data_IF_091617344331
#
_entry.id   IF_091617344331
#
_cell.length_a   1.000
_cell.length_b   1.000
_cell.length_c   1.000
_cell.angle_alpha   90.00
_cell.angle_beta   90.00
_cell.angle_gamma   90.00
#
_symmetry.space_group_name_H-M   'P 1'
#
loop_
_entity.id
_entity.type
_entity.pdbx_description
1 polymer ?
#
# COMPACT_ATOMS: atom_id res chain seq x y z
N UNK A 1 -7.90 -19.31 10.60
CA UNK A 1 -8.59 -19.54 9.22
C UNK A 1 -9.21 -18.42 8.90
N UNK A 2 -9.37 -17.40 7.93
CA UNK A 2 -9.79 -16.26 7.46
C UNK A 2 -11.22 -16.53 7.01
N UNK A 3 -11.89 -15.54 7.88
CA UNK A 3 -13.56 -15.87 7.60
C UNK A 3 -13.59 -14.31 6.77
N UNK A 4 -13.72 -14.74 4.98
CA UNK A 4 -14.00 -13.99 3.86
C UNK A 4 -15.53 -13.45 3.82
N UNK A 5 -16.28 -14.47 4.39
CA UNK A 5 -18.06 -14.01 4.55
C UNK A 5 -18.32 -12.93 5.83
N UNK A 6 -18.02 -12.67 6.87
CA UNK A 6 -18.24 -11.65 7.48
C UNK A 6 -17.75 -10.64 6.97
N UNK A 7 -19.17 -9.77 7.31
CA UNK A 7 -19.09 -8.28 6.85
C UNK A 7 -19.78 -7.87 7.99
N UNK A 8 -19.73 -7.99 8.78
CA UNK A 8 -20.06 -7.07 10.01
C UNK A 8 -19.32 -7.98 11.28
N UNK A 9 -18.53 -6.83 12.25
CA UNK A 9 -18.56 -7.43 13.56
C UNK A 9 -18.89 -7.07 14.93
N UNK A 10 -19.41 -8.39 15.64
CA UNK A 10 -20.75 -8.52 16.34
C UNK A 10 -20.07 -7.02 17.28
N UNK A 11 -21.55 -6.94 17.84
CA UNK A 11 -21.03 -5.28 18.62
C UNK A 11 -20.02 -6.63 20.06
N UNK A 12 -19.29 -6.06 20.90
CA UNK A 12 -18.85 -6.62 21.34
C UNK A 12 -19.05 -5.85 23.25
N UNK A 13 -19.20 -6.83 24.36
CA UNK A 13 -19.25 -6.07 25.52
C UNK A 13 -18.27 -6.52 26.74
N UNK A 14 -17.54 -5.90 26.60
CA UNK A 14 -16.16 -5.95 27.37
C UNK A 14 -16.66 -6.41 29.18
N UNK A 15 -16.15 -7.19 29.83
CA UNK A 15 -15.92 -7.18 31.47
C UNK A 15 -15.27 -6.47 31.60
N UNK A 16 -14.96 -5.35 32.76
CA UNK A 16 -14.27 -4.64 33.46
C UNK A 16 -12.93 -5.82 33.64
N UNK A 17 -11.81 -5.29 33.23
CA UNK A 17 -10.36 -5.83 33.67
C UNK A 17 -10.09 -7.42 33.32
N UNK A 18 -11.05 -7.68 31.66
CA UNK A 18 -11.16 -9.18 31.14
C UNK A 18 -9.69 -8.59 30.06
N UNK A 19 -8.63 -9.99 29.94
CA UNK A 19 -8.03 -9.92 28.82
C UNK A 19 -8.45 -10.42 27.61
N UNK A 20 -8.79 -9.50 26.56
CA UNK A 20 -9.84 -9.67 25.15
C UNK A 20 -8.27 -9.97 24.34
N UNK A 21 -8.23 -11.01 23.39
CA UNK A 21 -7.73 -11.79 22.12
C UNK A 21 -8.42 -11.80 21.17
N UNK A 22 -7.98 -10.84 19.59
CA UNK A 22 -8.80 -10.92 18.81
C UNK A 22 -7.95 -11.45 17.91
N UNK A 23 -8.37 -11.99 16.73
CA UNK A 23 -7.41 -12.15 15.73
C UNK A 23 -8.18 -11.71 14.33
N UNK A 24 -8.10 -11.03 13.48
CA UNK A 24 -9.03 -10.31 12.82
C UNK A 24 -8.11 -9.86 11.41
N UNK A 25 -7.55 -10.97 10.02
CA UNK A 25 -6.93 -10.53 9.14
C UNK A 25 -7.42 -10.82 7.86
N UNK A 26 -6.71 -10.01 6.81
CA UNK A 26 -7.10 -10.80 5.56
C UNK A 26 -8.78 -10.83 4.76
N UNK A 27 -9.68 -9.64 5.66
CA UNK A 27 -10.96 -9.54 5.31
C UNK A 27 -11.16 -8.17 4.56
N UNK A 28 -11.21 -7.94 3.20
CA UNK A 28 -11.25 -6.43 2.63
C UNK A 28 -12.93 -6.46 2.98
N UNK A 29 -13.73 -6.72 3.10
CA UNK A 29 -15.21 -6.80 4.05
C UNK A 29 -15.52 -6.06 4.72
N UNK A 30 -14.51 -6.22 5.93
CA UNK A 30 -14.57 -5.92 7.26
C UNK A 30 -14.64 -4.23 8.05
N UNK A 31 -15.05 -3.45 7.71
CA UNK A 31 -14.69 -2.37 8.63
C UNK A 31 -14.48 -3.07 9.89
N UNK A 32 -13.40 -2.77 10.50
CA UNK A 32 -12.63 -2.63 11.62
C UNK A 32 -12.58 -1.15 12.55
N UNK A 33 -13.27 -0.08 11.85
CA UNK A 33 -12.86 1.13 12.42
C UNK A 33 -13.16 1.12 14.09
N UNK A 34 -14.77 0.44 14.68
CA UNK A 34 -14.94 0.94 15.71
C UNK A 34 -14.28 0.39 16.68
N UNK A 35 -13.66 -1.17 16.45
CA UNK A 35 -13.43 -2.12 16.77
C UNK A 35 -11.73 -1.91 17.49
N UNK A 36 -10.78 -1.10 16.60
CA UNK A 36 -9.79 -0.39 16.36
C UNK A 36 -9.59 0.70 18.05
N UNK A 37 -10.31 1.58 17.64
CA UNK A 37 -10.92 2.83 18.16
C UNK A 37 -11.01 1.74 19.90
N UNK A 38 -12.04 0.94 20.20
CA UNK A 38 -12.41 0.48 21.88
C UNK A 38 -11.17 -0.37 22.17
N UNK A 39 -9.79 -1.19 21.14
CA UNK A 39 -9.04 -1.29 22.01
C UNK A 39 -7.82 -0.58 22.08
N UNK A 40 -8.03 0.89 21.67
CA UNK A 40 -6.90 1.83 22.32
C UNK A 40 -7.19 2.35 23.32
N UNK A 41 -8.71 2.10 23.98
CA UNK A 41 -9.02 2.40 24.87
C UNK A 41 -8.59 1.54 26.30
N UNK A 42 -8.57 -0.12 25.70
CA UNK A 42 -8.38 -0.93 26.85
C UNK A 42 -7.61 -2.04 26.88
N UNK A 43 -7.23 -2.62 28.25
CA UNK A 43 -5.68 -3.78 27.43
C UNK A 43 -6.34 -4.56 27.11
N UNK A 44 -5.64 -5.37 25.64
CA UNK A 44 -5.58 -6.43 25.07
C UNK A 44 -4.50 -7.65 25.37
N UNK A 45 -4.63 -8.76 24.74
CA UNK A 45 -3.81 -9.50 24.92
C UNK A 45 -2.79 -9.38 23.77
N UNK A 46 -1.08 -9.18 23.85
CA UNK A 46 -0.26 -8.72 23.34
C UNK A 46 -0.19 -9.55 21.80
N UNK A 47 -0.76 -11.07 21.97
CA UNK A 47 -0.73 -11.69 20.46
C UNK A 47 -1.91 -11.52 19.88
N UNK A 48 -2.32 -10.38 20.23
CA UNK A 48 -3.81 -9.59 19.66
C UNK A 48 -3.69 -9.30 18.25
N UNK A 49 -4.33 -8.94 16.81
CA UNK A 49 -4.15 -8.59 15.54
C UNK A 49 -5.19 -8.18 14.84
N UNK A 50 -5.83 -6.81 14.84
CA UNK A 50 -6.78 -6.40 14.20
C UNK A 50 -6.03 -5.74 12.91
N UNK A 51 -6.53 -6.21 11.55
CA UNK A 51 -6.17 -5.52 10.37
C UNK A 51 -6.60 -4.23 10.35
N UNK A 52 -6.45 -3.41 9.73
CA UNK A 52 -7.07 -2.30 9.14
C UNK A 52 -7.99 -2.19 8.51
N UNK A 53 -9.38 -1.26 8.71
CA UNK A 53 -10.77 -1.26 7.82
C UNK A 53 -10.28 -1.55 6.48
N UNK A 54 -11.04 -2.78 5.82
CA UNK A 54 -11.13 -3.42 4.65
C UNK A 54 -9.24 -3.73 4.19
N UNK A 55 -9.02 -4.26 4.75
CA UNK A 55 -7.39 -4.53 4.74
C UNK A 55 -7.20 -5.92 3.82
N UNK A 56 -5.79 -6.03 3.08
CA UNK A 56 -5.38 -7.16 2.88
C UNK A 56 -4.06 -7.28 3.34
N UNK A 57 -4.27 -8.77 4.11
CA UNK A 57 -2.20 -8.50 4.02
C UNK A 57 -1.37 -9.69 3.23
N UNK A 58 -0.20 -10.21 3.84
CA UNK A 58 0.63 -11.17 3.23
C UNK A 58 -0.09 -12.52 2.35
N UNK A 59 -0.90 -13.10 3.24
CA UNK A 59 -1.78 -14.18 2.77
C UNK A 59 -3.25 -13.93 1.89
N UNK A 60 -3.11 -12.75 1.40
CA UNK A 60 -4.15 -12.62 0.22
C UNK A 60 -4.03 -13.64 -0.90
N UNK A 61 -5.35 -14.16 -1.66
CA UNK A 61 -5.24 -14.73 -2.58
C UNK A 61 -5.41 -13.64 -3.48
N UNK A 62 -5.75 -12.66 -3.14
CA UNK A 62 -6.42 -11.82 -4.60
C UNK A 62 -5.98 -9.89 -3.72
N UNK A 63 -5.91 -8.76 -4.28
CA UNK A 63 -6.32 -7.61 -3.99
C UNK A 63 -7.55 -7.31 -4.16
N UNK A 64 -8.57 -8.27 -4.73
CA UNK A 64 -9.78 -7.72 -5.25
C UNK A 64 -10.58 -7.53 -4.14
N UNK A 65 -11.10 -6.24 -4.14
CA UNK A 65 -11.97 -5.80 -3.11
C UNK A 65 -11.27 -5.15 -1.91
N UNK A 66 -9.42 -5.18 -1.34
CA UNK A 66 -8.66 -4.63 -0.53
C UNK A 66 -9.15 -2.85 -1.26
N UNK A 67 -9.48 -2.74 0.26
CA UNK A 67 -8.84 -0.56 0.07
C UNK A 67 -7.76 -0.52 0.30
N UNK A 68 -6.75 -1.56 1.67
CA UNK A 68 -5.95 -1.01 2.52
C UNK A 68 -5.01 -2.52 2.26
N UNK A 69 -3.48 -2.80 1.50
CA UNK A 69 -2.66 -3.67 1.44
C UNK A 69 -1.80 -3.52 3.10
N UNK A 70 -1.71 -4.11 3.98
CA UNK A 70 -0.70 -4.06 4.98
C UNK A 70 0.23 -5.96 4.74
N UNK A 71 0.72 -5.60 3.32
CA UNK A 71 1.99 -6.03 2.90
C UNK A 71 2.95 -5.17 1.80
N UNK A 72 3.35 -5.97 1.52
CA UNK A 72 4.33 -5.25 0.05
C UNK A 72 3.21 -5.75 -1.22
N UNK A 73 3.34 -5.05 -2.11
CA UNK A 73 2.54 -5.17 -3.05
C UNK A 73 3.21 -4.74 -4.05
N UNK A 74 3.64 -6.03 -5.13
CA UNK A 74 4.00 -6.24 -6.44
C UNK A 74 2.82 -6.19 -7.54
N UNK A 75 3.52 -4.99 -8.75
CA UNK A 75 2.77 -5.34 -9.69
C UNK A 75 3.35 -5.84 -11.02
N UNK A 76 2.40 -6.77 -11.51
CA UNK A 76 2.90 -8.03 -12.19
C UNK A 76 2.49 -9.18 -11.43
N UNK A 77 2.28 -10.12 -10.10
CA UNK A 77 1.94 -11.08 -9.73
C UNK A 77 0.40 -10.89 -10.11
N UNK A 78 -0.26 -11.91 -10.16
CA UNK A 78 -1.61 -12.01 -10.85
C UNK A 78 -2.53 -11.72 -9.10
N UNK A 79 -1.91 -12.25 -7.97
CA UNK A 79 -2.91 -11.79 -7.18
C UNK A 79 -2.89 -10.48 -6.31
N UNK A 80 -2.18 -9.58 -7.61
CA UNK A 80 -2.26 -7.59 -7.22
C UNK A 80 -2.84 -7.40 -8.69
N UNK A 81 -3.43 -7.68 -9.72
CA UNK A 81 -4.08 -7.46 -10.77
C UNK A 81 -5.22 -6.43 -10.59
N UNK A 82 -6.19 -6.55 -9.53
CA UNK A 82 -7.31 -5.78 -9.08
C UNK A 82 -6.52 -4.84 -8.25
N UNK A 83 -6.09 -3.57 -8.37
CA UNK A 83 -5.79 -2.15 -8.35
C UNK A 83 -6.75 -1.16 -7.70
N UNK A 84 -7.59 -1.07 -8.83
CA UNK A 84 -8.88 0.13 -8.77
C UNK A 84 -9.30 0.90 -6.96
N UNK A 85 -9.36 -0.32 -6.36
CA UNK A 85 -9.83 -0.19 -5.18
C UNK A 85 -9.19 0.10 -3.85
N UNK A 86 -7.28 -0.19 -4.28
CA UNK A 86 -6.41 0.36 -3.55
C UNK A 86 -6.38 1.73 -3.10
N UNK A 87 -6.33 2.21 -1.91
CA UNK A 87 -6.37 3.40 -1.54
C UNK A 87 -4.96 3.61 -0.58
N UNK A 88 -4.74 2.63 0.05
CA UNK A 88 -3.64 2.43 1.04
C UNK A 88 -2.50 1.02 1.21
N UNK A 89 -1.21 1.93 1.06
CA UNK A 89 -0.13 0.40 1.00
C UNK A 89 0.57 0.60 2.27
N UNK A 90 0.52 -0.30 3.35
CA UNK A 90 1.34 -0.44 4.71
C UNK A 90 2.65 -1.43 3.86
N UNK A 91 3.51 -0.90 3.68
CA UNK A 91 4.38 -1.82 2.30
C UNK A 91 4.91 -1.07 1.46
N UNK A 92 6.29 -2.11 0.78
CA UNK A 92 6.52 -1.43 -0.24
C UNK A 92 5.87 -1.24 -1.85
N UNK A 93 5.38 -0.20 -2.51
CA UNK A 93 4.88 -0.46 -4.10
C UNK A 93 5.79 -1.24 -4.77
N UNK A 94 6.27 -1.71 -5.67
CA UNK A 94 7.07 -2.72 -6.14
C UNK A 94 6.63 -2.85 -7.42
N UNK A 95 7.18 -2.11 -8.34
CA UNK A 95 7.36 -2.26 -10.20
C UNK A 95 8.80 -2.40 -10.40
N UNK A 96 9.51 -3.90 -10.60
CA UNK A 96 10.73 -3.88 -10.97
C UNK A 96 10.70 -5.27 -11.84
N UNK A 97 11.46 -4.98 -12.82
CA UNK A 97 11.74 -6.26 -13.64
C UNK A 97 10.29 -6.57 -14.87
N UNK A 98 9.81 -5.41 -15.22
CA UNK A 98 8.45 -5.99 -16.12
C UNK A 98 8.44 -5.08 -17.10
N UNK A 99 7.98 -5.66 -18.30
CA UNK A 99 7.32 -5.65 -19.74
C UNK A 99 6.79 -4.36 -20.35
N UNK A 100 6.03 -3.52 -18.60
CA UNK A 100 5.05 -2.99 -18.90
C UNK A 100 5.86 -1.45 -19.50
N UNK A 101 4.86 -0.59 -20.40
CA UNK A 101 4.93 0.38 -20.90
C UNK A 101 4.66 1.74 -19.97
N UNK A 102 3.22 1.34 -19.74
CA UNK A 102 2.83 2.21 -18.23
C UNK A 102 2.36 1.36 -17.00
N UNK A 103 2.31 1.92 -16.21
CA UNK A 103 1.64 1.84 -14.75
C UNK A 103 0.38 1.59 -14.72
N UNK A 104 -0.31 0.24 -13.97
CA UNK A 104 -1.84 0.23 -13.84
C UNK A 104 -2.19 1.38 -13.40
N UNK A 105 -3.34 1.94 -13.83
CA UNK A 105 -3.73 3.50 -13.39
C UNK A 105 -4.47 2.97 -11.72
N UNK A 106 -4.20 3.31 -10.73
CA UNK A 106 -4.55 3.21 -9.59
C UNK A 106 -4.85 4.76 -8.96
N UNK A 107 -6.29 4.89 -9.21
CA UNK A 107 -6.93 6.25 -9.13
C UNK A 107 -7.75 6.86 -7.89
N UNK A 108 -7.25 5.34 -6.73
CA UNK A 108 -7.88 5.63 -5.46
C UNK A 108 -6.06 5.66 -4.71
N UNK A 109 -4.86 5.65 -5.14
CA UNK A 109 -4.12 5.18 -4.48
C UNK A 109 -3.58 7.05 -3.83
N UNK A 110 -3.92 6.78 -2.72
CA UNK A 110 -2.90 8.65 -2.08
C UNK A 110 -2.06 8.01 -1.08
N UNK A 111 -1.54 6.85 -0.80
CA UNK A 111 -0.64 6.27 0.76
C UNK A 111 0.18 5.08 0.41
N UNK A 112 1.40 5.64 0.32
CA UNK A 112 2.06 4.40 0.53
C UNK A 112 3.35 4.77 1.62
N UNK A 113 3.45 3.47 2.53
CA UNK A 113 3.97 4.08 3.71
C UNK A 113 4.55 2.47 3.96
N UNK A 114 5.98 2.59 4.21
CA UNK A 114 6.80 1.36 4.74
C UNK A 114 6.81 1.51 6.07
N UNK A 115 6.86 0.49 6.83
CA UNK A 115 6.90 0.78 8.63
C UNK A 115 8.08 -0.33 8.79
N UNK A 116 8.58 -1.20 8.13
CA UNK A 116 9.83 -1.53 8.19
C UNK A 116 10.97 -1.02 9.27
N UNK A 117 11.53 -1.29 9.91
CA UNK A 117 12.53 -0.55 11.01
C UNK A 117 13.54 -0.72 10.25
N UNK A 118 13.93 -1.02 9.03
CA UNK A 118 15.57 -1.40 8.12
C UNK A 118 15.05 0.13 7.20
N UNK A 119 14.74 1.06 7.31
CA UNK A 119 14.23 1.90 6.14
C UNK A 119 14.39 1.37 4.84
N UNK A 120 13.73 0.76 4.56
CA UNK A 120 13.42 -0.02 3.34
C UNK A 120 12.30 1.33 2.71
N UNK A 121 12.57 1.04 1.02
CA UNK A 121 12.04 2.01 0.42
C UNK A 121 10.15 2.20 -0.19
N UNK A 122 9.67 3.20 0.47
CA UNK A 122 8.01 2.88 -0.06
C UNK A 122 7.66 2.59 -1.66
N UNK A 123 8.22 3.35 -1.79
CA UNK A 123 8.26 2.63 -3.64
C UNK A 123 9.38 2.35 -4.31
N UNK A 124 9.32 1.64 -5.30
CA UNK A 124 10.43 1.21 -6.13
C UNK A 124 10.24 0.43 -7.22
N UNK A 125 10.50 1.87 -8.61
CA UNK A 125 10.37 1.25 -9.69
C UNK A 125 12.03 1.14 -10.59
N UNK A 126 12.50 -0.24 -10.56
CA UNK A 126 13.54 -0.71 -11.01
C UNK A 126 13.71 -1.59 -12.21
N UNK A 127 14.53 -1.74 -13.43
CA UNK A 127 14.65 -2.11 -14.65
C UNK A 127 13.73 -2.54 -15.20
N UNK A 128 12.38 -1.88 -15.48
CA UNK A 128 11.24 -1.40 -16.77
C UNK A 128 12.01 -1.09 -17.93
N UNK A 129 12.76 -1.80 -18.69
CA UNK A 129 13.17 -1.21 -20.23
C UNK A 129 12.28 -0.70 -20.93
N UNK A 130 11.10 -0.75 -21.23
CA UNK A 130 9.82 -0.33 -21.46
C UNK A 130 8.77 0.64 -20.46
N UNK A 131 9.10 0.78 -19.53
CA UNK A 131 8.23 2.14 -19.35
C UNK A 131 8.33 3.40 -19.45
N UNK A 132 7.51 4.08 -19.54
CA UNK A 132 7.39 4.88 -20.31
C UNK A 132 6.96 6.61 -19.52
N UNK A 133 6.56 6.08 -18.49
CA UNK A 133 5.99 7.16 -17.18
C UNK A 133 5.60 6.74 -16.27
N UNK A 134 5.48 7.82 -15.05
CA UNK A 134 5.18 7.49 -13.90
C UNK A 134 3.45 8.07 -13.20
N UNK A 135 3.01 8.59 -14.55
CA UNK A 135 1.38 9.18 -14.14
C UNK A 135 0.65 8.96 -13.14
N UNK A 136 0.30 7.38 -13.40
CA UNK A 136 -0.43 6.66 -12.22
C UNK A 136 0.26 7.06 -10.63
N UNK A 137 1.12 7.64 -10.22
CA UNK A 137 1.43 7.96 -9.14
C UNK A 137 1.66 9.08 -8.84
N UNK A 138 0.90 10.31 -9.79
CA UNK A 138 0.94 11.96 -9.52
C UNK A 138 0.67 12.53 -8.61
N UNK A 139 -0.84 11.36 -7.97
CA UNK A 139 -1.75 11.84 -7.07
C UNK A 139 -1.85 11.22 -5.96
N UNK A 140 -0.73 10.38 -5.38
CA UNK A 140 -0.11 9.87 -4.22
C UNK A 140 0.31 10.93 -3.21
N UNK A 141 -0.59 11.35 -2.63
CA UNK A 141 -0.56 12.83 -1.19
C UNK A 141 0.52 12.03 -0.35
N UNK A 142 0.73 10.91 0.29
CA UNK A 142 1.91 10.58 0.92
C UNK A 142 2.79 9.48 0.78
N UNK A 143 3.66 9.68 0.43
CA UNK A 143 5.14 8.50 0.35
C UNK A 143 5.79 8.61 2.20
N UNK A 144 6.15 7.53 2.66
CA UNK A 144 6.87 7.71 4.15
C UNK A 144 8.07 6.30 4.35
N UNK A 145 9.03 6.35 4.54
CA UNK A 145 9.47 5.18 5.42
C UNK A 145 9.86 5.60 6.78
N UNK A 146 10.52 4.86 7.43
CA UNK A 146 10.68 5.18 8.90
C UNK A 146 11.49 6.34 9.01
N UNK A 147 12.79 6.20 7.92
CA UNK A 147 13.79 6.84 8.58
C UNK A 147 13.69 8.46 7.54
N UNK A 148 12.93 8.29 6.46
CA UNK A 148 12.68 9.25 5.64
C UNK A 148 13.65 9.88 4.80
N UNK A 149 14.91 8.48 4.27
CA UNK A 149 15.81 8.50 3.35
C UNK A 149 15.39 6.91 2.44
N UNK A 150 15.72 7.71 1.21
CA UNK A 150 15.92 7.19 0.08
C UNK A 150 14.09 6.29 0.08
N UNK A 151 13.14 6.97 0.16
CA UNK A 151 12.17 6.52 0.17
C UNK A 151 11.28 6.44 -0.84
N UNK A 152 11.90 6.79 -2.00
CA UNK A 152 11.45 6.09 -3.47
C UNK A 152 12.74 6.04 -4.35
N UNK A 153 12.81 4.60 -5.14
CA UNK A 153 13.75 4.53 -5.63
C UNK A 153 13.31 4.40 -6.93
N UNK A 154 14.10 5.10 -7.93
CA UNK A 154 13.75 4.91 -9.65
C UNK A 154 14.93 4.93 -10.04
N UNK A 155 15.11 3.70 -10.79
CA UNK A 155 16.23 3.42 -11.82
C UNK A 155 16.56 2.26 -12.81
N UNK A 156 16.99 2.44 -13.76
CA UNK A 156 17.30 1.35 -14.90
C UNK A 156 16.10 1.63 -15.35
N UNK A 157 15.43 2.41 -15.93
CA UNK A 157 14.21 2.59 -17.15
C UNK A 157 14.48 3.19 -17.82
N UNK A 158 14.89 2.53 -18.97
CA UNK A 158 15.91 3.21 -20.29
C UNK A 158 15.16 4.56 -21.08
N UNK A 159 12.92 3.73 -20.98
CA UNK A 159 12.73 4.84 -22.06
C UNK A 159 11.68 5.64 -21.06
N UNK A 160 11.79 5.77 -19.71
CA UNK A 160 11.30 6.46 -18.88
C UNK A 160 11.57 8.02 -18.72
N UNK A 161 10.67 8.88 -19.11
CA UNK A 161 11.24 9.81 -18.87
C UNK A 161 9.84 10.68 -18.42
N UNK A 162 10.49 12.46 -17.89
CA UNK A 162 9.14 13.27 -17.71
C UNK A 162 8.76 14.05 -19.01
N UNK A 163 7.27 14.49 -19.31
CA UNK A 163 7.43 15.30 -20.00
C UNK A 163 7.49 16.90 -19.30
N UNK A 164 7.50 18.30 -20.21
CA UNK A 164 7.90 18.71 -19.88
C UNK A 164 6.03 19.45 -19.12
N UNK A 165 5.04 18.98 -19.66
CA UNK A 165 3.59 19.37 -19.08
C UNK A 165 4.00 18.34 -17.29
N UNK A 166 4.43 17.61 -17.21
CA UNK A 166 4.28 17.04 -15.70
C UNK A 166 5.69 17.42 -14.70
N UNK A 167 6.65 18.62 -15.22
CA UNK A 167 7.66 18.83 -14.49
C UNK A 167 7.30 19.17 -12.75
N UNK A 168 6.32 20.40 -12.79
CA UNK A 168 5.79 20.94 -11.77
C UNK A 168 4.68 20.14 -10.95
N UNK A 169 4.57 18.89 -11.25
CA UNK A 169 3.79 18.27 -10.63
C UNK A 169 4.23 17.68 -9.07
N UNK A 170 3.87 17.60 -7.81
CA UNK A 170 4.38 17.48 -6.45
C UNK A 170 5.21 16.28 -6.29
N UNK A 171 4.57 14.98 -7.48
CA UNK A 171 5.38 13.51 -6.67
C UNK A 171 6.71 13.62 -7.63
N UNK A 172 6.65 14.18 -9.08
CA UNK A 172 7.48 14.55 -9.99
C UNK A 172 8.37 15.37 -9.50
N UNK A 173 7.99 16.36 -8.37
CA UNK A 173 9.52 17.35 -8.07
C UNK A 173 10.41 17.00 -7.27
N UNK A 174 9.46 16.24 -6.24
CA UNK A 174 10.28 15.28 -4.65
C UNK A 174 11.23 14.46 -5.16
N UNK A 175 10.46 13.24 -6.46
CA UNK A 175 11.02 12.21 -6.57
C UNK A 175 11.85 11.60 -7.89
N UNK A 176 11.19 12.49 -8.74
CA UNK A 176 11.79 12.51 -10.47
C UNK A 176 12.94 13.17 -10.61
N UNK A 177 13.72 13.57 -9.62
CA UNK A 177 15.10 14.22 -9.96
C UNK A 177 16.58 13.22 -10.97
N UNK A 178 16.63 11.72 -10.73
CA UNK A 178 16.67 11.00 -11.41
C UNK A 178 16.05 10.48 -12.27
N UNK A 179 14.92 11.14 -13.12
CA UNK A 179 14.55 10.56 -14.25
C UNK A 179 14.76 11.67 -15.49
N UNK A 180 15.31 11.16 -16.71
CA UNK A 180 15.54 11.90 -17.89
C UNK A 180 14.29 12.80 -18.27
N UNK A 181 14.47 14.11 -18.63
CA UNK A 181 13.43 14.83 -19.58
C UNK A 181 13.05 14.03 -20.95
N UNK A 182 11.88 14.19 -21.07
CA UNK A 182 11.34 13.81 -22.78
C UNK A 182 11.99 15.06 -23.70
N UNK A 183 12.69 14.77 -24.35
CA UNK A 183 13.06 15.47 -25.39
C UNK A 183 14.24 15.48 -26.57
#
# INVERSE_FOLDING_TARGET
MDNMLLKELPEFEWKKNSIVRFYISNNPKLDTTALRTKIEEHPIDDTSYVQRPFACGSKRESSCNCRVIEDNFVIGLEKNEDVDKIEEIYGSLKIENTELEELPKMPKLRKVVQLERHGFPAIIIKDNPNLKNIEALFDVEEVSNVDMQNVVIIKNNSKLCVKPEHEDIPFVLKYGDDIERCG
#
